data_IF_454268337495
#
_entry.id   IF_454268337495
#
_cell.length_a   1.000
_cell.length_b   1.000
_cell.length_c   1.000
_cell.angle_alpha   90.00
_cell.angle_beta   90.00
_cell.angle_gamma   90.00
#
_symmetry.space_group_name_H-M   'P 1'
#
loop_
_entity.id
_entity.type
_entity.pdbx_description
1 polymer ?
#
# COMPACT_ATOMS: atom_id res chain seq x y z
N UNK A 1 -2.16 34.57 -6.23
CA UNK A 1 -2.63 33.79 -5.32
C UNK A 1 -3.08 32.68 -6.04
N UNK A 2 -2.17 31.30 -5.49
CA UNK A 2 -2.24 29.83 -6.17
C UNK A 2 -3.40 29.43 -5.43
N UNK A 3 -4.59 29.61 -6.55
CA UNK A 3 -5.73 28.30 -5.80
C UNK A 3 -5.04 26.58 -5.26
N UNK A 4 -5.18 27.21 -4.26
CA UNK A 4 -4.85 25.55 -3.86
C UNK A 4 -6.45 24.83 -4.12
N UNK A 5 -6.58 24.29 -4.94
CA UNK A 5 -7.40 23.32 -5.28
C UNK A 5 -7.61 22.22 -4.42
N UNK A 6 -8.43 22.14 -3.38
CA UNK A 6 -8.50 21.42 -2.20
C UNK A 6 -9.18 20.22 -2.61
N UNK A 7 -8.92 19.64 -3.58
CA UNK A 7 -9.38 18.10 -4.05
C UNK A 7 -9.83 17.25 -3.12
N UNK A 8 -10.72 17.22 -2.76
CA UNK A 8 -10.36 15.60 -1.64
C UNK A 8 -10.81 14.38 -2.49
N UNK A 9 -9.82 14.34 -3.17
CA UNK A 9 -9.89 12.74 -3.93
C UNK A 9 -9.30 12.21 -2.80
N UNK A 10 -10.62 10.60 -2.89
CA UNK A 10 -10.60 9.64 -2.29
C UNK A 10 -9.41 8.39 -2.86
N UNK A 11 -8.19 7.96 -2.11
CA UNK A 11 -7.36 7.21 -2.50
C UNK A 11 -7.27 5.74 -1.95
N UNK A 12 -7.05 5.44 -3.01
CA UNK A 12 -6.06 3.50 -2.77
C UNK A 12 -5.48 3.12 -2.51
N UNK A 13 -4.72 2.87 -1.86
CA UNK A 13 -3.11 2.29 -1.83
C UNK A 13 -2.83 1.10 -1.79
N UNK A 14 -2.31 0.19 -2.68
CA UNK A 14 -2.00 -1.36 -2.34
C UNK A 14 -0.46 -1.12 -2.15
N UNK A 15 -0.91 -1.63 -0.26
CA UNK A 15 1.10 -2.16 -0.02
C UNK A 15 1.38 -3.49 -0.03
N UNK A 16 2.48 -3.47 -0.95
CA UNK A 16 2.76 -5.16 -1.30
C UNK A 16 3.98 -5.04 0.02
N UNK A 17 4.64 -4.67 0.66
CA UNK A 17 5.63 -5.15 1.63
C UNK A 17 5.11 -5.39 3.13
N UNK A 18 3.98 -6.37 2.90
CA UNK A 18 3.34 -6.25 4.54
C UNK A 18 3.86 -8.12 4.64
N UNK A 19 3.87 -8.77 3.64
CA UNK A 19 3.87 -10.44 3.85
C UNK A 19 5.18 -10.38 3.94
N UNK A 20 5.86 -11.76 4.68
CA UNK A 20 7.04 -12.36 5.14
C UNK A 20 8.08 -13.03 3.72
N UNK A 21 7.41 -12.97 2.65
CA UNK A 21 8.04 -13.75 1.52
C UNK A 21 7.84 -13.67 0.56
N UNK A 22 8.88 -12.13 0.11
CA UNK A 22 8.81 -12.23 -1.34
C UNK A 22 10.32 -12.93 -2.17
N UNK A 23 9.73 -13.62 -2.60
CA UNK A 23 11.05 -14.16 -3.82
C UNK A 23 11.36 -13.60 -4.72
N UNK A 24 12.53 -12.72 -4.63
CA UNK A 24 13.35 -12.19 -5.63
C UNK A 24 14.21 -12.30 -6.49
N UNK A 25 14.35 -12.51 -7.84
CA UNK A 25 15.60 -13.27 -8.32
C UNK A 25 16.32 -12.19 -8.76
N UNK A 26 17.87 -12.55 -7.62
CA UNK A 26 18.95 -11.69 -7.41
C UNK A 26 19.51 -12.16 -8.79
N UNK A 27 20.65 -11.53 -9.35
CA UNK A 27 21.72 -12.25 -10.39
C UNK A 27 22.21 -13.11 -10.45
N UNK A 28 22.56 -13.79 -8.82
CA UNK A 28 23.13 -14.78 -8.56
C UNK A 28 22.80 -16.23 -7.99
N UNK A 29 21.09 -15.85 -7.00
CA UNK A 29 20.09 -16.96 -6.21
C UNK A 29 19.25 -16.01 -5.81
N UNK A 30 17.78 -16.81 -5.91
CA UNK A 30 17.03 -16.45 -5.23
C UNK A 30 16.92 -15.78 -3.72
N UNK A 31 16.65 -14.64 -3.61
CA UNK A 31 16.31 -14.05 -1.95
C UNK A 31 15.02 -13.85 -1.59
N UNK A 32 14.84 -14.58 -0.53
CA UNK A 32 13.52 -14.21 0.31
C UNK A 32 13.79 -12.94 0.84
N UNK A 33 12.98 -12.12 1.20
CA UNK A 33 12.61 -10.78 1.60
C UNK A 33 11.26 -10.59 2.53
N UNK A 34 11.78 -10.09 3.76
CA UNK A 34 11.09 -10.24 4.69
C UNK A 34 11.26 -8.66 4.96
N UNK A 35 9.71 -7.88 5.20
CA UNK A 35 9.12 -6.69 5.48
C UNK A 35 10.03 -6.07 7.14
N UNK A 36 10.58 -5.21 6.91
CA UNK A 36 11.42 -4.80 8.47
C UNK A 36 10.13 -4.28 9.06
N UNK A 37 10.09 -3.53 10.45
CA UNK A 37 9.17 -3.31 11.57
C UNK A 37 8.80 -1.82 10.72
N UNK A 38 9.89 -0.83 9.83
CA UNK A 38 9.45 0.26 9.54
C UNK A 38 8.22 -0.07 8.25
N UNK A 39 8.46 -1.15 7.74
CA UNK A 39 7.48 -1.06 6.62
C UNK A 39 6.00 -1.29 7.44
N UNK A 40 5.73 -2.63 8.81
CA UNK A 40 4.65 -2.33 9.34
C UNK A 40 4.33 -1.17 10.18
N UNK A 41 4.92 -0.31 10.39
CA UNK A 41 5.02 0.83 11.11
C UNK A 41 4.06 2.10 10.08
N UNK A 42 4.98 2.06 9.11
CA UNK A 42 4.16 2.90 7.72
C UNK A 42 2.99 2.58 6.89
N UNK A 43 3.12 0.82 7.11
CA UNK A 43 1.58 0.70 6.84
C UNK A 43 0.43 1.34 7.51
N UNK A 44 0.70 0.91 8.91
CA UNK A 44 0.09 1.63 10.08
C UNK A 44 -0.63 2.63 10.25
N UNK A 45 0.62 3.52 9.86
CA UNK A 45 0.44 5.17 10.06
C UNK A 45 -0.21 5.62 8.53
N UNK A 46 -0.17 5.14 7.53
CA UNK A 46 -1.05 5.36 6.25
C UNK A 46 -2.28 4.55 6.47
N UNK A 47 -2.73 3.97 7.29
CA UNK A 47 -3.89 3.45 7.12
C UNK A 47 -5.10 4.11 8.34
N UNK A 48 -4.27 5.10 8.78
CA UNK A 48 -5.26 6.12 9.53
C UNK A 48 -5.47 7.51 8.93
N UNK A 49 -4.69 7.76 7.69
CA UNK A 49 -5.25 8.95 6.89
C UNK A 49 -6.49 8.94 6.40
N UNK A 50 -6.93 10.06 6.55
CA UNK A 50 -8.67 10.31 5.85
C UNK A 50 -8.42 10.43 4.52
N UNK A 51 -9.26 9.90 4.16
CA UNK A 51 -10.27 9.53 2.72
C UNK A 51 -8.73 8.48 1.49
N UNK A 52 -8.57 7.51 2.37
CA UNK A 52 -7.56 6.58 2.58
C UNK A 52 -8.16 5.29 2.57
N UNK A 53 -7.88 4.30 1.56
CA UNK A 53 -8.17 2.82 1.92
C UNK A 53 -6.91 2.50 1.69
N UNK A 54 -6.09 2.01 2.51
CA UNK A 54 -5.22 0.73 2.71
C UNK A 54 -5.12 -0.22 2.38
N UNK A 55 -4.81 -0.97 1.38
CA UNK A 55 -4.86 -2.72 1.23
C UNK A 55 -4.07 -3.35 1.09
N UNK A 56 -3.87 -4.38 1.47
CA UNK A 56 -2.55 -5.39 1.20
C UNK A 56 -2.57 -6.59 0.75
N UNK A 57 -3.69 -6.69 0.01
CA UNK A 57 -4.00 -7.72 -1.18
C UNK A 57 -4.73 -7.74 -2.32
N UNK A 58 -4.67 -8.37 -3.45
CA UNK A 58 -5.65 -7.95 -4.65
C UNK A 58 -6.70 -8.18 -4.10
N UNK A 59 -7.21 -9.42 -3.40
CA UNK A 59 -8.48 -9.49 -2.75
C UNK A 59 -9.42 -8.11 -2.86
N UNK A 60 -8.84 -7.29 -1.47
CA UNK A 60 -8.93 -6.48 -0.91
C UNK A 60 -9.25 -5.20 -1.68
N UNK A 61 -7.90 -5.39 -2.50
CA UNK A 61 -7.79 -4.19 -3.99
C UNK A 61 -9.07 -4.29 -4.93
N UNK A 62 -9.53 -5.19 -4.86
CA UNK A 62 -10.41 -5.18 -5.80
C UNK A 62 -12.08 -4.84 -5.44
N UNK A 63 -12.14 -5.36 -4.10
CA UNK A 63 -13.53 -5.02 -3.41
C UNK A 63 -13.21 -3.68 -3.03
N UNK A 64 -12.05 -3.11 -2.98
CA UNK A 64 -12.09 -1.52 -2.69
C UNK A 64 -12.24 -0.89 -3.88
N UNK A 65 -12.02 -1.40 -5.17
CA UNK A 65 -12.23 -0.74 -6.44
C UNK A 65 -13.78 -1.13 -6.94
N UNK A 66 -14.11 -2.22 -6.74
CA UNK A 66 -15.57 -2.02 -6.78
C UNK A 66 -16.42 -1.25 -5.95
N UNK A 67 -15.96 -0.53 -5.29
CA UNK A 67 -16.63 0.55 -3.68
C UNK A 67 -16.77 1.94 -4.41
N UNK A 68 -15.59 1.99 -5.16
CA UNK A 68 -15.64 3.70 -5.65
C UNK A 68 -15.60 3.77 -7.26
N UNK A 69 -15.56 2.71 -7.76
CA UNK A 69 -15.64 2.77 -9.23
C UNK A 69 -16.70 1.73 -9.94
#
# INVERSE_FOLDING_TARGET
>A
MRKLVNAKIHSIVFACDTEPTVITQAPKKEVTLYPRDIELENYNKLSKFKDVDVVDNVKKLNECLKKWI
#
